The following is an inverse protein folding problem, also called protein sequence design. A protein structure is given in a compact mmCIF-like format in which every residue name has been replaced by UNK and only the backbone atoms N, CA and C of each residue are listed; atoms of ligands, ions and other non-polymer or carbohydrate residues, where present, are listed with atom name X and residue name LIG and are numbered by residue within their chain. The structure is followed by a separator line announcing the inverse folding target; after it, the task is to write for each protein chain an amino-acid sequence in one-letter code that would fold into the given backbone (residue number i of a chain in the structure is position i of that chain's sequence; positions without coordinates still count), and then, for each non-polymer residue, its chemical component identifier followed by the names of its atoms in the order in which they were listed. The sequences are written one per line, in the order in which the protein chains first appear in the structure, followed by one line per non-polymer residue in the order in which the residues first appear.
data_IF_159182109227
#
_entry.id   IF_159182109227
#
_cell.length_a   1.000
_cell.length_b   1.000
_cell.length_c   1.000
_cell.angle_alpha   90.00
_cell.angle_beta   90.00
_cell.angle_gamma   90.00
#
_symmetry.space_group_name_H-M   'P 1'
#
loop_
_entity.id
_entity.type
_entity.pdbx_description
1 polymer ?
#
# COMPACT_ATOMS: atom_id res chain seq x y z
N UNK A 1 20.54 -7.89 34.85
CA UNK A 1 20.20 -7.57 33.51
C UNK A 1 19.38 -7.13 32.80
N UNK A 2 18.28 -7.38 33.12
CA UNK A 2 17.09 -7.28 32.81
C UNK A 2 16.71 -5.47 32.82
N UNK A 3 16.61 -5.11 34.40
CA UNK A 3 16.98 -3.62 34.82
C UNK A 3 18.01 -2.93 34.51
N UNK A 4 19.10 -3.42 33.66
CA UNK A 4 20.33 -2.28 33.19
C UNK A 4 19.25 -1.88 31.51
N UNK A 5 18.80 -3.22 31.22
CA UNK A 5 18.40 -3.00 29.71
C UNK A 5 17.14 -2.13 29.92
N UNK A 6 16.15 -1.90 30.93
CA UNK A 6 14.89 -1.21 31.17
C UNK A 6 15.46 0.09 31.12
N UNK A 7 16.66 0.48 32.06
CA UNK A 7 17.28 1.83 32.29
C UNK A 7 17.85 2.75 31.24
N UNK A 8 18.62 1.40 29.71
CA UNK A 8 19.32 2.03 28.70
C UNK A 8 18.23 2.29 28.03
N UNK A 9 16.83 1.22 27.41
CA UNK A 9 15.95 1.77 26.93
C UNK A 9 15.11 2.93 27.37
N UNK A 10 15.03 3.33 28.55
CA UNK A 10 14.37 4.79 29.05
C UNK A 10 15.34 5.74 28.64
N UNK A 11 16.37 5.65 28.96
CA UNK A 11 17.34 6.94 28.55
C UNK A 11 17.35 7.10 26.77
N UNK A 12 17.43 5.54 25.64
CA UNK A 12 17.42 6.09 24.98
C UNK A 12 15.98 6.51 23.90
N UNK A 13 14.84 6.01 24.78
CA UNK A 13 13.64 7.25 24.45
C UNK A 13 13.98 8.21 24.21
N UNK A 14 14.18 8.53 25.76
CA UNK A 14 14.57 10.16 25.59
C UNK A 14 15.27 11.11 24.39
N UNK A 15 16.01 10.51 23.90
CA UNK A 15 16.84 10.79 22.72
C UNK A 15 16.09 10.76 21.25
N UNK A 16 15.05 10.05 21.33
CA UNK A 16 14.20 9.69 20.44
C UNK A 16 13.85 10.97 19.39
N UNK A 17 13.23 11.99 20.16
CA UNK A 17 12.87 13.20 19.40
C UNK A 17 13.71 14.11 19.16
N UNK A 18 14.61 14.06 19.53
CA UNK A 18 16.08 14.79 18.60
C UNK A 18 16.69 14.49 17.64
N UNK A 19 16.36 13.15 17.16
CA UNK A 19 16.76 12.18 16.11
C UNK A 19 15.68 12.49 15.03
N UNK A 20 14.29 12.24 15.56
CA UNK A 20 13.37 12.65 14.89
C UNK A 20 13.20 14.24 14.34
N UNK A 21 13.53 15.29 14.77
CA UNK A 21 13.49 16.56 14.57
C UNK A 21 14.88 16.84 13.52
N UNK A 22 16.20 15.89 13.79
CA UNK A 22 17.00 15.80 12.71
C UNK A 22 16.94 15.23 11.39
N UNK A 23 16.05 13.89 11.51
CA UNK A 23 16.06 12.84 10.19
C UNK A 23 14.81 13.71 9.22
N UNK A 24 14.15 14.17 10.14
CA UNK A 24 12.64 14.58 9.37
C UNK A 24 12.49 16.01 8.94
N UNK A 25 13.75 16.59 8.77
CA UNK A 25 14.43 18.08 7.59
C UNK A 25 15.03 17.17 6.57
N UNK A 26 15.57 16.44 6.06
CA UNK A 26 16.11 15.29 5.04
C UNK A 26 14.76 14.77 4.53
N UNK A 27 15.05 15.39 2.94
CA UNK A 27 14.20 14.91 2.16
C UNK A 27 14.77 13.25 1.82
N UNK A 28 13.34 12.56 1.73
CA UNK A 28 13.80 11.08 1.44
C UNK A 28 14.39 10.59 -0.21
N UNK A 29 14.93 10.15 -0.08
CA UNK A 29 16.36 9.67 -1.64
C UNK A 29 15.15 8.38 -2.71
N UNK A 30 14.11 8.79 -3.33
CA UNK A 30 13.26 8.06 -4.00
C UNK A 30 14.38 7.15 -5.50
N UNK A 31 14.65 5.94 -5.31
CA UNK A 31 15.34 4.83 -6.30
C UNK A 31 14.00 4.42 -7.07
N UNK A 32 14.89 4.00 -8.41
CA UNK A 32 14.19 3.66 -9.27
C UNK A 32 13.87 1.83 -9.75
N UNK A 33 13.30 1.43 -9.80
CA UNK A 33 13.46 0.26 -10.46
C UNK A 33 14.48 -0.84 -11.19
N UNK A 34 14.97 0.57 -11.64
CA UNK A 34 16.27 0.18 -12.62
C UNK A 34 17.77 0.36 -11.60
N UNK A 35 17.80 1.01 -10.76
CA UNK A 35 18.83 1.53 -9.43
C UNK A 35 18.65 -0.07 -8.63
N UNK A 36 17.90 0.04 -8.38
CA UNK A 36 17.54 -1.12 -7.54
C UNK A 36 18.20 -2.70 -8.34
N UNK A 37 17.59 -2.65 -9.51
CA UNK A 37 18.42 -3.84 -10.38
C UNK A 37 20.38 -4.19 -10.74
N UNK A 38 20.72 -2.74 -10.94
CA UNK A 38 21.66 -2.61 -11.08
C UNK A 38 22.77 -2.70 -10.32
N UNK A 39 21.96 -2.40 -8.65
CA UNK A 39 22.81 -1.87 -7.36
C UNK A 39 22.80 -4.05 -7.05
N UNK A 40 21.89 -4.67 -7.30
CA UNK A 40 21.65 -6.07 -6.61
C UNK A 40 22.27 -7.06 -7.89
N UNK A 41 22.39 -6.89 -9.38
CA UNK A 41 23.08 -7.62 -10.34
C UNK A 41 24.76 -7.57 -10.36
N UNK A 42 24.63 -6.19 -10.70
CA UNK A 42 26.21 -5.57 -10.73
C UNK A 42 27.66 -4.57 -9.30
N UNK A 43 26.35 -4.82 -8.63
CA UNK A 43 27.68 -3.62 -7.71
C UNK A 43 27.05 -3.90 -5.72
N UNK A 44 26.46 -5.50 -6.04
CA UNK A 44 26.02 -5.97 -4.61
C UNK A 44 26.74 -5.71 -3.63
N UNK A 45 27.23 -4.60 -3.09
CA UNK A 45 28.51 -4.35 -2.17
C UNK A 45 27.49 -4.05 -0.46
N UNK A 46 27.64 -5.18 0.16
CA UNK A 46 26.96 -4.96 1.09
C UNK A 46 26.97 -3.60 1.92
N UNK A 47 28.53 -3.52 2.04
CA UNK A 47 28.64 -1.90 2.66
C UNK A 47 27.84 -0.98 1.91
N UNK A 48 28.08 -0.52 0.74
CA UNK A 48 27.49 0.34 -0.20
C UNK A 48 26.07 0.43 0.77
N UNK A 49 25.32 -1.05 0.72
CA UNK A 49 23.60 -1.15 1.17
C UNK A 49 23.59 -0.42 2.12
N UNK A 50 24.53 -0.83 3.48
CA UNK A 50 24.88 -0.69 4.85
C UNK A 50 24.68 1.08 4.94
N UNK A 51 25.96 1.65 4.33
CA UNK A 51 26.10 2.58 4.16
C UNK A 51 24.88 3.93 4.12
N UNK A 52 23.88 3.40 2.40
CA UNK A 52 23.02 4.11 2.14
C UNK A 52 21.67 4.23 3.08
N UNK A 53 21.23 3.10 4.08
CA UNK A 53 20.13 2.20 4.57
C UNK A 53 20.32 2.81 6.40
N UNK A 54 21.50 2.78 6.66
CA UNK A 54 21.90 3.33 7.83
C UNK A 54 21.25 4.84 8.18
N UNK A 55 20.96 5.54 6.72
CA UNK A 55 20.66 6.96 6.84
C UNK A 55 19.75 7.28 6.04
N UNK A 56 19.05 6.61 5.14
CA UNK A 56 17.90 6.43 4.01
C UNK A 56 16.26 5.71 5.73
N UNK A 57 16.98 4.85 5.86
CA UNK A 57 15.65 4.28 6.95
C UNK A 57 15.10 5.58 8.27
N UNK A 58 16.18 6.11 9.07
CA UNK A 58 16.19 6.89 9.88
C UNK A 58 15.29 8.28 9.11
N UNK A 59 15.20 8.65 7.80
CA UNK A 59 14.66 9.72 7.03
C UNK A 59 13.25 9.17 7.06
N UNK A 60 13.05 8.31 6.23
CA UNK A 60 11.91 7.67 6.28
C UNK A 60 10.97 7.59 7.03
N UNK A 61 11.88 7.11 8.23
CA UNK A 61 10.71 6.91 9.49
C UNK A 61 10.84 8.63 10.02
N UNK A 62 10.99 9.06 10.13
CA UNK A 62 11.09 10.41 10.64
C UNK A 62 10.59 11.41 9.87
N UNK A 63 10.04 11.47 8.75
CA UNK A 63 9.27 12.42 7.78
C UNK A 63 8.11 11.78 8.56
N UNK A 64 7.94 10.15 8.28
CA UNK A 64 6.47 9.86 8.70
C UNK A 64 6.26 9.74 10.14
N UNK A 65 6.69 9.73 11.15
CA UNK A 65 6.43 10.01 12.47
C UNK A 65 6.20 11.21 12.76
N UNK A 66 6.42 12.56 12.11
CA UNK A 66 6.25 13.77 11.82
C UNK A 66 5.02 14.22 11.77
N UNK A 67 4.25 13.22 10.31
CA UNK A 67 3.17 13.44 10.27
C UNK A 67 1.92 12.56 10.95
N UNK A 68 2.65 11.79 11.60
CA UNK A 68 1.14 10.98 12.76
C UNK A 68 1.26 11.86 13.55
N UNK A 69 1.88 12.45 14.42
CA UNK A 69 1.72 13.67 14.94
C UNK A 69 1.27 15.13 14.46
N UNK A 70 0.72 14.73 13.73
CA UNK A 70 0.00 16.16 13.42
C UNK A 70 -1.64 15.42 13.27
N UNK A 71 -2.12 14.35 12.76
CA UNK A 71 -3.05 13.79 13.24
C UNK A 71 -3.64 14.09 14.19
N UNK A 72 -5.35 14.58 14.22
CA UNK A 72 -6.22 14.89 15.04
C UNK A 72 -5.70 14.11 16.44
N UNK A 73 -5.80 14.76 17.86
CA UNK A 73 -5.65 14.02 19.39
C UNK A 73 -6.50 13.39 19.54
N UNK A 74 -7.38 13.40 19.05
CA UNK A 74 -8.84 12.42 19.44
C UNK A 74 -8.08 10.98 18.53
N UNK A 75 -6.96 10.78 17.41
CA UNK A 75 -6.94 10.14 16.60
C UNK A 75 -5.58 9.65 17.37
N UNK A 76 -4.84 10.42 17.81
CA UNK A 76 -3.54 10.25 18.08
C UNK A 76 -3.82 9.40 19.67
N UNK A 77 -4.53 9.43 20.41
CA UNK A 77 -4.86 9.78 22.05
C UNK A 77 -5.49 8.03 21.86
N UNK A 78 -6.01 6.70 20.54
CA UNK A 78 -6.15 6.05 20.37
C UNK A 78 -5.13 4.71 20.69
N UNK A 79 -5.55 3.98 21.54
CA UNK A 79 -4.16 3.00 21.62
C UNK A 79 -3.13 2.33 20.87
N UNK A 80 -4.18 1.49 19.61
CA UNK A 80 -3.40 1.04 18.57
C UNK A 80 -2.18 2.26 18.02
N UNK A 81 -2.99 3.43 17.48
CA UNK A 81 -1.95 4.87 17.05
C UNK A 81 -1.31 4.85 17.99
N UNK A 82 -1.17 4.61 19.25
CA UNK A 82 0.16 5.04 20.26
C UNK A 82 0.98 3.61 19.99
N UNK A 83 0.84 2.61 20.15
CA UNK A 83 1.39 1.59 19.63
C UNK A 83 2.64 1.13 18.38
N UNK A 84 1.57 1.84 17.30
CA UNK A 84 2.64 1.96 15.99
C UNK A 84 3.42 3.30 16.46
N UNK A 85 3.02 4.43 16.80
CA UNK A 85 4.28 4.84 16.96
C UNK A 85 5.05 4.65 17.65
N UNK A 86 4.86 4.00 19.34
CA UNK A 86 6.04 3.26 20.08
C UNK A 86 7.17 2.25 19.03
N UNK A 87 6.39 1.57 17.93
CA UNK A 87 7.04 0.78 16.97
C UNK A 87 8.19 1.58 16.45
N UNK A 88 7.48 2.43 15.54
CA UNK A 88 8.48 3.45 14.43
C UNK A 88 9.67 3.92 15.78
N UNK A 89 9.19 4.46 16.99
CA UNK A 89 10.15 4.77 18.07
C UNK A 89 11.49 3.96 18.17
N UNK A 90 10.94 2.61 18.43
CA UNK A 90 11.78 1.53 18.73
C UNK A 90 12.69 1.28 17.16
N UNK A 91 12.06 1.17 16.12
CA UNK A 91 12.98 0.72 14.91
C UNK A 91 14.01 1.77 14.67
N UNK A 92 13.25 3.50 15.00
CA UNK A 92 14.39 4.41 14.66
C UNK A 92 15.49 4.41 15.70
N UNK A 93 15.56 4.18 16.56
CA UNK A 93 16.38 3.63 17.87
C UNK A 93 17.36 2.85 17.35
N UNK A 94 16.67 1.50 16.83
CA UNK A 94 17.32 0.29 16.74
C UNK A 94 18.55 0.59 15.63
N UNK A 95 18.00 1.37 14.34
CA UNK A 95 19.16 1.96 13.49
C UNK A 95 20.16 2.85 13.96
N UNK A 96 19.97 3.44 14.62
CA UNK A 96 20.57 4.70 15.95
C UNK A 96 21.88 4.28 16.04
N UNK A 97 21.68 3.04 16.57
CA UNK A 97 22.87 2.31 17.16
C UNK A 97 24.06 1.81 16.16
N UNK A 98 23.67 2.52 14.73
CA UNK A 98 24.64 2.04 13.81
C UNK A 98 25.21 3.09 12.67
N UNK A 99 24.64 4.38 13.19
CA UNK A 99 25.20 5.40 12.49
C UNK A 99 26.64 5.73 12.62
N UNK A 100 27.54 5.36 13.17
CA UNK A 100 29.23 5.80 13.69
C UNK A 100 29.74 4.25 13.92
N UNK A 101 28.97 3.07 13.57
CA UNK A 101 29.69 2.03 13.35
C UNK A 101 30.42 1.86 12.01
N UNK A 102 31.60 0.98 11.53
CA UNK A 102 32.63 0.84 10.95
C UNK A 102 31.68 -0.13 9.98
N UNK A 103 31.72 0.25 8.52
CA UNK A 103 31.52 -0.36 7.46
C UNK A 103 32.46 -1.84 6.75
N UNK A 104 33.55 -1.12 7.61
CA UNK A 104 34.61 -2.60 7.20
C UNK A 104 34.48 -3.64 8.22
N UNK A 105 33.90 -3.48 9.03
CA UNK A 105 33.40 -4.46 10.29
C UNK A 105 32.06 -5.88 9.82
N UNK A 106 32.90 -7.21 9.43
CA UNK A 106 31.53 -7.61 9.38
C UNK A 106 30.72 -7.81 9.85
N UNK A 107 30.78 -8.00 11.68
CA UNK A 107 30.07 -7.83 12.65
C UNK A 107 28.99 -6.56 12.42
N UNK A 108 29.36 -5.70 12.39
CA UNK A 108 28.75 -4.74 12.09
C UNK A 108 27.55 -4.75 10.70
N UNK A 109 27.77 -5.27 9.56
CA UNK A 109 26.87 -5.31 8.31
C UNK A 109 26.02 -6.67 8.80
N UNK A 110 26.50 -7.97 9.78
CA UNK A 110 25.63 -8.88 10.19
C UNK A 110 24.21 -8.21 11.30
N UNK A 111 25.02 -7.33 12.13
CA UNK A 111 24.29 -7.73 12.91
C UNK A 111 23.19 -6.23 12.30
N UNK A 112 23.62 -5.70 11.47
CA UNK A 112 22.43 -4.60 10.71
C UNK A 112 21.36 -5.27 10.54
N UNK A 113 22.27 -6.42 9.62
CA UNK A 113 20.55 -7.39 9.11
C UNK A 113 19.87 -7.60 9.69
N UNK A 114 20.30 -8.61 10.99
CA UNK A 114 19.28 -8.49 11.94
C UNK A 114 18.92 -7.43 12.35
N UNK A 115 18.98 -6.57 12.90
CA UNK A 115 18.01 -5.14 13.31
C UNK A 115 17.16 -5.03 12.10
N UNK A 116 17.74 -5.30 10.81
CA UNK A 116 16.77 -4.55 9.87
C UNK A 116 15.34 -6.09 9.89
N UNK A 117 15.97 -7.16 10.17
CA UNK A 117 14.92 -8.62 10.08
C UNK A 117 14.11 -8.37 11.53
N UNK A 118 14.94 -7.94 12.64
CA UNK A 118 13.70 -7.22 13.79
C UNK A 118 12.68 -6.52 13.56
N UNK A 119 13.04 -5.22 12.50
CA UNK A 119 12.12 -3.97 12.74
C UNK A 119 11.41 -4.47 11.40
N UNK A 120 11.07 -5.18 10.36
CA UNK A 120 10.20 -5.87 9.72
C UNK A 120 9.43 -6.64 10.05
N UNK A 121 9.70 -7.28 10.90
CA UNK A 121 8.94 -8.29 11.85
C UNK A 121 8.01 -7.75 12.93
N UNK A 122 8.79 -6.39 13.43
CA UNK A 122 7.78 -5.38 14.44
C UNK A 122 6.52 -4.85 13.28
N UNK A 123 7.36 -4.41 12.29
CA UNK A 123 6.27 -3.77 11.24
C UNK A 123 5.20 -4.73 10.51
N UNK A 124 5.03 -6.03 10.90
CA UNK A 124 3.95 -6.65 10.08
C UNK A 124 2.49 -6.77 10.71
N UNK A 125 2.08 -6.26 11.47
CA UNK A 125 0.77 -5.94 12.21
C UNK A 125 0.59 -4.83 11.80
N UNK A 126 1.28 -3.38 11.23
CA UNK A 126 1.09 -1.83 11.24
C UNK A 126 0.11 -1.71 10.45
N UNK A 127 -0.74 -2.59 9.73
CA UNK A 127 -1.47 -2.54 8.84
C UNK A 127 -2.40 -2.24 9.60
N UNK A 128 -3.08 -3.69 9.87
CA UNK A 128 -4.33 -4.00 10.85
C UNK A 128 -4.18 -2.60 12.34
N UNK A 129 -3.02 -2.95 13.00
CA UNK A 129 -3.31 -2.57 13.52
C UNK A 129 -3.80 -0.35 13.62
N UNK A 130 -3.17 0.01 12.79
CA UNK A 130 -3.57 1.36 11.66
C UNK A 130 -4.96 1.60 11.58
N UNK A 131 -5.59 0.63 11.44
CA UNK A 131 -7.29 0.51 10.60
C UNK A 131 -7.68 0.30 12.11
N UNK A 132 -7.37 -0.52 13.33
CA UNK A 132 -7.80 -0.72 14.48
C UNK A 132 -8.16 0.65 14.98
N UNK A 133 -6.77 1.94 14.95
CA UNK A 133 -6.68 3.23 15.70
C UNK A 133 -7.46 4.16 14.92
N UNK A 134 -7.84 3.74 13.63
CA UNK A 134 -9.27 4.68 12.64
C UNK A 134 -10.40 4.26 13.46
N UNK A 135 -10.62 2.70 13.41
CA UNK A 135 -11.95 2.70 14.03
C UNK A 135 -12.30 3.11 15.40
N UNK A 136 -11.05 2.38 16.13
CA UNK A 136 -11.03 3.64 17.87
C UNK A 136 -11.71 4.29 17.95
N UNK A 137 -11.12 5.30 16.96
CA UNK A 137 -11.52 6.66 16.45
C UNK A 137 -13.02 7.02 16.28
N UNK A 138 -13.43 6.21 15.17
CA UNK A 138 -14.48 6.48 14.69
C UNK A 138 -15.65 5.90 15.63
N UNK A 139 -15.75 5.10 16.61
CA UNK A 139 -16.43 4.89 17.44
C UNK A 139 -16.67 5.49 18.48
N UNK A 140 -15.24 6.35 18.86
CA UNK A 140 -15.42 6.73 20.13
C UNK A 140 -15.99 8.17 19.85
N UNK A 141 -15.24 8.83 18.74
CA UNK A 141 -16.25 10.02 18.43
C UNK A 141 -17.02 10.72 17.41
N UNK A 142 -16.98 9.51 16.80
CA UNK A 142 -18.16 9.63 15.52
C UNK A 142 -16.94 10.01 13.74
N UNK A 143 -17.82 9.94 13.11
CA UNK A 143 -17.36 10.32 11.65
C UNK A 143 -17.56 11.77 11.69
N UNK A 144 -16.21 12.59 11.38
CA UNK A 144 -16.26 14.33 10.70
C UNK A 144 -15.46 14.20 9.65
N UNK A 145 -16.14 15.03 8.83
CA UNK A 145 -15.46 14.63 7.40
C UNK A 145 -14.44 15.17 7.10
N UNK A 146 -13.58 16.49 7.98
CA UNK A 146 -12.76 16.89 8.06
C UNK A 146 -11.21 16.27 8.37
N UNK A 147 -11.54 15.54 9.28
CA UNK A 147 -11.01 14.37 10.02
C UNK A 147 -10.64 13.53 8.99
N UNK A 148 -11.64 13.00 8.42
CA UNK A 148 -11.88 11.63 7.58
C UNK A 148 -10.68 12.12 6.25
N UNK A 149 -11.14 13.61 5.82
CA UNK A 149 -10.03 13.66 4.92
C UNK A 149 -8.61 13.90 5.21
N UNK A 150 -8.14 14.40 6.18
CA UNK A 150 -6.98 14.24 6.91
C UNK A 150 -6.61 13.22 7.10
N UNK A 151 -7.14 12.29 7.72
CA UNK A 151 -7.01 10.78 7.96
C UNK A 151 -6.77 10.06 6.34
N UNK A 152 -7.48 10.38 5.87
CA UNK A 152 -7.07 9.57 4.11
C UNK A 152 -5.87 10.18 3.59
N UNK A 153 -5.38 11.31 3.87
CA UNK A 153 -4.18 11.71 3.18
C UNK A 153 -2.82 11.12 4.00
N UNK A 154 -3.18 10.87 5.67
CA UNK A 154 -2.42 10.89 6.18
C UNK A 154 -2.07 9.29 5.66
N UNK A 155 -3.16 8.28 6.10
CA UNK A 155 -2.89 7.22 5.70
C UNK A 155 -2.41 6.43 4.42
N UNK A 156 -3.18 7.20 2.69
CA UNK A 156 -2.16 7.35 1.66
C UNK A 156 -0.73 7.42 1.67
N UNK A 157 -0.22 8.37 2.38
CA UNK A 157 1.22 8.67 3.14
C UNK A 157 2.07 7.55 3.68
N UNK A 158 1.44 7.45 4.76
CA UNK A 158 1.94 6.53 6.05
C UNK A 158 1.72 5.14 4.94
N UNK A 159 0.97 4.41 4.37
CA UNK A 159 1.41 2.66 4.12
C UNK A 159 1.97 3.04 2.72
N UNK A 160 2.54 4.27 1.75
CA UNK A 160 3.21 4.51 1.03
C UNK A 160 4.72 3.86 1.20
N UNK A 161 4.97 5.57 2.26
CA UNK A 161 6.30 5.10 3.49
C UNK A 161 6.43 3.62 3.61
N UNK A 162 5.36 2.68 4.61
CA UNK A 162 5.29 1.75 4.88
C UNK A 162 6.22 0.81 3.49
N UNK A 163 5.30 0.48 2.52
CA UNK A 163 5.67 -0.20 1.18
C UNK A 163 7.34 -0.02 1.40
N UNK A 164 7.78 1.73 1.12
CA UNK A 164 8.87 1.65 0.89
C UNK A 164 9.68 1.04 1.66
N UNK A 165 9.36 1.29 2.97
CA UNK A 165 10.43 1.00 3.98
C UNK A 165 10.73 -0.89 3.96
N UNK A 166 9.85 -1.08 4.04
CA UNK A 166 9.74 -3.02 2.96
C UNK A 166 10.61 -3.05 2.23
N UNK A 167 10.29 -2.31 1.09
CA UNK A 167 11.01 -2.64 -0.16
C UNK A 167 12.68 -2.64 0.17
N UNK A 168 12.92 -1.54 0.99
CA UNK A 168 14.40 -1.53 1.42
C UNK A 168 15.30 -2.82 2.11
N UNK A 169 14.04 -2.68 3.29
CA UNK A 169 14.31 -3.81 3.76
C UNK A 169 14.93 -5.19 3.31
N UNK A 170 13.74 -5.65 2.40
CA UNK A 170 13.53 -6.83 1.41
C UNK A 170 14.76 -6.87 0.90
N UNK A 171 14.82 -5.67 -0.12
CA UNK A 171 16.24 -5.76 -1.17
C UNK A 171 17.47 -5.96 -0.43
N UNK A 172 17.74 -5.59 0.79
CA UNK A 172 19.36 -5.88 1.52
C UNK A 172 19.03 -7.20 1.81
N UNK A 173 18.03 -8.30 2.67
CA UNK A 173 17.78 -8.86 3.58
C UNK A 173 18.25 -9.91 2.55
N UNK A 174 17.14 -10.21 1.50
CA UNK A 174 17.19 -11.15 0.34
C UNK A 174 18.46 -10.87 -0.53
N UNK A 175 19.17 -10.01 -0.87
CA UNK A 175 20.39 -10.16 -0.91
C UNK A 175 21.71 -10.56 -0.14
N UNK A 176 21.72 -10.40 1.25
CA UNK A 176 22.74 -9.87 2.13
C UNK A 176 23.06 -11.34 3.28
N UNK A 177 21.34 -11.92 3.05
CA UNK A 177 21.20 -12.78 4.32
C UNK A 177 21.79 -14.43 3.71
N UNK A 178 22.82 -14.43 2.69
CA UNK A 178 23.25 -15.75 3.04
C UNK A 178 22.54 -16.58 2.16
N UNK A 179 21.12 -16.30 2.16
CA UNK A 179 20.51 -17.35 1.85
C UNK A 179 19.99 -16.68 0.23
N UNK A 180 20.25 -17.15 -1.05
CA UNK A 180 20.09 -17.48 -2.25
C UNK A 180 18.09 -17.61 -2.24
N UNK A 181 17.80 -16.68 -2.47
CA UNK A 181 15.96 -17.31 -2.30
C UNK A 181 15.38 -18.03 -3.09
N UNK A 182 15.79 -19.19 -2.51
CA UNK A 182 15.91 -20.68 -3.28
C UNK A 182 14.65 -21.22 -4.35
N UNK A 183 13.42 -19.99 -4.12
CA UNK A 183 12.13 -20.67 -4.98
C UNK A 183 12.18 -19.07 -5.75
N UNK A 184 13.09 -18.38 -6.09
CA UNK A 184 13.42 -17.06 -6.98
C UNK A 184 15.23 -17.03 -7.19
N UNK A 185 15.38 -18.22 -7.76
CA UNK A 185 17.39 -17.98 -8.08
C UNK A 185 17.39 -17.04 -8.92
N UNK A 186 16.64 -16.63 -9.95
CA UNK A 186 16.60 -14.95 -11.00
C UNK A 186 16.31 -13.92 -10.60
N UNK A 187 15.53 -14.12 -9.18
CA UNK A 187 15.40 -12.45 -8.77
C UNK A 187 16.85 -11.90 -8.37
N UNK A 188 16.43 -10.58 -8.29
CA UNK A 188 17.36 -9.64 -7.65
C UNK A 188 16.73 -9.06 -6.53
N UNK A 189 17.18 -9.52 -5.57
CA UNK A 189 15.75 -9.52 -4.34
C UNK A 189 14.97 -9.81 -4.32
N UNK A 190 13.63 -9.08 -4.15
CA UNK A 190 11.87 -9.05 -4.33
C UNK A 190 11.87 -8.83 -5.83
N UNK A 191 12.86 -8.17 -6.89
CA UNK A 191 12.39 -7.90 -8.17
C UNK A 191 12.96 -9.06 -9.37
N UNK A 192 11.72 -9.33 -9.93
CA UNK A 192 12.26 -9.90 -11.41
C UNK A 192 12.40 -9.17 -12.28
N UNK A 193 13.35 -9.73 -12.98
CA UNK A 193 14.30 -8.83 -14.37
C UNK A 193 13.34 -9.60 -15.61
N UNK A 194 12.50 -10.32 -15.58
CA UNK A 194 11.68 -10.85 -16.33
C UNK A 194 10.23 -11.91 -15.62
N UNK A 195 9.15 -10.76 -15.36
CA UNK A 195 8.18 -10.73 -14.75
C UNK A 195 7.43 -10.88 -15.61
N UNK A 196 7.02 -12.51 -15.93
CA UNK A 196 5.74 -12.51 -16.58
C UNK A 196 4.68 -11.99 -16.05
N UNK A 197 3.78 -11.17 -16.65
CA UNK A 197 2.32 -10.55 -16.36
C UNK A 197 1.35 -11.31 -16.32
N UNK A 198 0.96 -12.35 -17.27
CA UNK A 198 0.37 -13.26 -17.48
C UNK A 198 -0.02 -14.81 -16.39
N UNK A 199 0.96 -14.83 -16.11
CA UNK A 199 1.99 -15.73 -14.90
C UNK A 199 1.46 -15.18 -13.85
N UNK A 200 1.95 -14.10 -13.32
CA UNK A 200 1.25 -13.53 -11.92
C UNK A 200 -0.31 -12.99 -12.03
N UNK A 201 -1.03 -13.05 -13.17
CA UNK A 201 -2.38 -12.57 -13.50
C UNK A 201 -2.76 -13.96 -13.14
N UNK A 202 -2.73 -15.21 -13.66
CA UNK A 202 -3.36 -16.42 -13.19
C UNK A 202 -2.92 -16.96 -11.53
N UNK A 203 -2.13 -17.19 -11.68
CA UNK A 203 -1.52 -17.32 -9.58
C UNK A 203 -2.17 -16.39 -9.09
N UNK A 204 -2.76 -14.87 -9.14
CA UNK A 204 -3.82 -14.37 -8.70
C UNK A 204 -5.40 -14.51 -8.61
N UNK A 205 -5.46 -14.79 -9.73
CA UNK A 205 -6.49 -15.84 -9.97
C UNK A 205 -7.10 -16.82 -9.17
N UNK A 206 -6.06 -18.22 -9.75
CA UNK A 206 -6.64 -19.13 -8.86
C UNK A 206 -6.94 -19.23 -7.13
N UNK A 207 -5.54 -18.48 -6.26
CA UNK A 207 -5.80 -18.05 -5.15
C UNK A 207 -6.99 -17.44 -4.77
N UNK A 208 -7.37 -16.25 -5.51
CA UNK A 208 -8.43 -15.47 -4.94
C UNK A 208 -10.03 -16.53 -5.61
N UNK A 209 -10.05 -17.82 -6.71
CA UNK A 209 -10.60 -19.02 -6.85
C UNK A 209 -10.93 -19.75 -5.98
N UNK A 210 -9.90 -19.95 -4.95
CA UNK A 210 -9.87 -20.98 -4.04
C UNK A 210 -10.65 -20.19 -2.82
N UNK A 211 -10.49 -19.11 -2.55
CA UNK A 211 -10.82 -18.79 -1.47
C UNK A 211 -12.68 -18.43 -2.11
N UNK A 212 -12.63 -17.55 -2.74
CA UNK A 212 -14.15 -17.60 -3.90
C UNK A 212 -15.38 -18.76 -3.59
N UNK A 213 -14.39 -19.98 -4.14
CA UNK A 213 -15.11 -21.07 -4.39
C UNK A 213 -15.30 -21.87 -2.52
N UNK A 214 -14.58 -21.59 -1.46
CA UNK A 214 -14.87 -21.90 -0.24
C UNK A 214 -15.80 -21.21 0.28
N UNK A 215 -16.59 -20.12 -0.34
CA UNK A 215 -17.58 -19.19 0.18
C UNK A 215 -18.74 -19.40 -0.06
N UNK A 216 -18.60 -19.38 -1.78
CA UNK A 216 -19.85 -19.27 -2.35
C UNK A 216 -20.04 -20.26 -3.33
N UNK A 217 -19.21 -21.95 -2.92
CA UNK A 217 -19.16 -23.10 -4.00
C UNK A 217 -19.17 -23.29 -5.58
N UNK A 218 -18.93 -21.87 -6.18
CA UNK A 218 -18.63 -21.25 -7.05
C UNK A 218 -17.93 -20.26 -7.74
N UNK A 219 -17.39 -19.87 -8.67
CA UNK A 219 -16.33 -18.79 -8.98
C UNK A 219 -16.64 -18.63 -10.95
N UNK A 220 -16.78 -17.28 -10.85
CA UNK A 220 -16.53 -17.39 -12.47
C UNK A 220 -14.80 -17.32 -13.28
N UNK A 221 -15.14 -18.27 -14.43
CA UNK A 221 -13.63 -18.34 -14.95
C UNK A 221 -12.64 -17.57 -15.77
N UNK A 222 -11.53 -17.35 -15.91
CA UNK A 222 -10.72 -16.43 -16.72
C UNK A 222 -10.50 -16.68 -17.97
N UNK A 223 -10.42 -15.29 -18.56
CA UNK A 223 -10.30 -14.89 -20.28
C UNK A 223 -9.03 -14.48 -19.46
N UNK A 224 -7.57 -14.54 -20.60
CA UNK A 224 -6.76 -13.71 -20.70
C UNK A 224 -6.33 -12.96 -22.27
N UNK A 225 -6.55 -12.01 -22.20
CA UNK A 225 -6.16 -11.64 -23.69
C UNK A 225 -4.62 -10.52 -23.56
N UNK A 226 -3.37 -11.02 -24.50
CA UNK A 226 -2.66 -9.96 -24.29
C UNK A 226 -2.61 -8.95 -25.34
N UNK A 227 -2.22 -7.92 -25.53
CA UNK A 227 -1.77 -7.24 -26.87
C UNK A 227 -0.52 -6.24 -26.66
N UNK A 228 0.61 -6.88 -26.94
CA UNK A 228 1.86 -6.47 -27.05
C UNK A 228 1.98 -5.79 -28.27
N UNK A 229 1.91 -4.22 -28.23
CA UNK A 229 1.91 -3.17 -29.17
C UNK A 229 3.46 -3.32 -30.22
N UNK A 230 4.34 -3.67 -28.93
CA UNK A 230 5.85 -3.33 -29.19
C UNK A 230 6.48 -5.11 -30.05
N UNK A 231 6.08 -5.69 -29.89
CA UNK A 231 6.02 -7.29 -30.43
C UNK A 231 4.48 -7.92 -30.23
N UNK A 232 3.66 -8.35 -31.59
CA UNK A 232 2.72 -8.68 -31.14
C UNK A 232 2.45 -10.43 -31.00
N UNK A 233 3.78 -10.99 -31.02
CA UNK A 233 3.67 -12.58 -31.14
C UNK A 233 4.52 -13.06 -29.41
N UNK A 234 5.15 -12.00 -28.90
CA UNK A 234 5.95 -12.07 -27.59
C UNK A 234 5.23 -11.97 -26.60
N UNK A 235 4.90 -12.99 -25.64
CA UNK A 235 4.74 -12.68 -23.92
C UNK A 235 4.76 -11.44 -23.42
N UNK A 236 3.73 -10.45 -22.81
CA UNK A 236 4.33 -9.47 -22.23
C UNK A 236 5.06 -9.99 -20.56
N UNK A 237 6.19 -9.29 -20.80
CA UNK A 237 7.05 -9.14 -19.51
C UNK A 237 7.43 -7.63 -19.28
N UNK A 238 8.38 -7.69 -17.85
CA UNK A 238 8.44 -6.75 -17.30
C UNK A 238 9.67 -6.44 -16.16
N UNK A 239 10.06 -5.56 -15.90
CA UNK A 239 11.39 -5.97 -15.03
C UNK A 239 10.12 -5.01 -13.62
N UNK A 240 9.50 -6.34 -12.85
CA UNK A 240 8.81 -5.25 -11.20
C UNK A 240 8.72 -6.45 -10.25
N UNK A 241 8.21 -6.25 -9.02
CA UNK A 241 8.09 -6.85 -7.94
C UNK A 241 7.01 -7.39 -8.13
N UNK A 242 7.07 -8.67 -8.09
CA UNK A 242 6.19 -9.85 -8.56
C UNK A 242 4.95 -9.94 -7.73
N UNK A 243 5.49 -9.48 -6.00
CA UNK A 243 4.51 -10.21 -5.03
C UNK A 243 3.77 -8.69 -4.86
N UNK A 244 4.21 -7.38 -5.86
CA UNK A 244 2.86 -6.22 -5.49
C UNK A 244 1.55 -6.15 -6.61
N UNK A 245 2.65 -6.49 -7.51
CA UNK A 245 1.67 -7.28 -8.90
C UNK A 245 0.65 -7.94 -8.04
N UNK A 246 0.62 -8.77 -7.94
CA UNK A 246 0.08 -10.32 -7.24
C UNK A 246 -1.35 -9.71 -6.53
N UNK A 247 -0.37 -8.50 -5.09
CA UNK A 247 -1.77 -8.23 -4.75
C UNK A 247 -2.22 -7.60 -4.74
N UNK A 248 -1.74 -6.47 -5.95
CA UNK A 248 -3.12 -5.73 -6.76
C UNK A 248 -4.31 -6.39 -7.26
N UNK A 249 -3.72 -7.68 -7.84
CA UNK A 249 -4.62 -8.51 -9.05
C UNK A 249 -5.46 -9.40 -8.13
N UNK A 250 -4.90 -9.83 -7.08
CA UNK A 250 -5.49 -11.00 -6.17
C UNK A 250 -6.77 -9.95 -5.04
N UNK A 251 -6.69 -8.63 -4.81
CA UNK A 251 -7.78 -7.72 -4.03
C UNK A 251 -8.43 -7.38 -5.32
N UNK A 252 -7.99 -7.31 -6.61
CA UNK A 252 -9.41 -7.09 -7.94
C UNK A 252 -10.06 -8.31 -8.22
N UNK A 253 -9.46 -9.38 -7.94
CA UNK A 253 -10.08 -10.51 -8.59
C UNK A 253 -11.28 -10.93 -7.51
N UNK A 254 -10.65 -11.04 -5.82
CA UNK A 254 -11.65 -11.04 -4.87
C UNK A 254 -13.26 -9.89 -5.20
N UNK A 255 -12.71 -8.98 -5.72
CA UNK A 255 -13.84 -7.93 -5.61
C UNK A 255 -14.74 -8.67 -6.90
N UNK A 256 -14.27 -8.80 -8.21
CA UNK A 256 -14.52 -9.11 -9.13
C UNK A 256 -15.47 -10.74 -9.12
N UNK A 257 -14.71 -11.09 -8.40
CA UNK A 257 -15.35 -12.72 -8.11
C UNK A 257 -16.83 -12.67 -7.43
N UNK A 258 -16.77 -11.60 -6.25
CA UNK A 258 -17.62 -11.44 -5.43
C UNK A 258 -19.18 -10.72 -5.88
N UNK A 259 -18.31 -9.75 -6.80
CA UNK A 259 -19.56 -8.81 -7.73
C UNK A 259 -20.21 -9.77 -8.48
N UNK A 260 -19.43 -10.50 -8.86
CA UNK A 260 -19.66 -11.77 -10.14
C UNK A 260 -20.68 -12.23 -9.43
N UNK A 261 -20.32 -13.00 -8.19
CA UNK A 261 -21.20 -14.56 -7.72
C UNK A 261 -22.43 -13.72 -6.83
N UNK A 262 -22.69 -12.81 -6.75
CA UNK A 262 -23.69 -11.85 -5.82
C UNK A 262 -24.79 -11.89 -6.62
N UNK A 263 -24.47 -11.07 -7.49
CA UNK A 263 -25.19 -10.32 -8.70
C UNK A 263 -26.31 -11.58 -9.48
N UNK A 264 -25.45 -12.79 -9.16
CA UNK A 264 -25.54 -13.59 -10.42
C UNK A 264 -26.27 -14.94 -9.42
N UNK A 265 -26.33 -15.16 -8.15
CA UNK A 265 -27.16 -15.86 -6.87
C UNK A 265 -28.28 -16.73 -7.90
N UNK A 266 -28.88 -16.23 -8.73
CA UNK A 266 -30.32 -16.83 -9.04
C UNK A 266 -30.09 -17.95 -10.62
N UNK A 267 -28.92 -17.28 -11.24
CA UNK A 267 -27.96 -18.30 -12.48
C UNK A 267 -27.27 -19.39 -11.86
N UNK A 268 -27.35 -20.20 -12.85
CA UNK A 268 -26.36 -21.50 -12.78
C UNK A 268 -25.13 -20.86 -13.23
N UNK A 269 -24.86 -20.19 -14.28
CA UNK A 269 -23.92 -19.81 -15.26
C UNK A 269 -23.50 -18.08 -14.68
N UNK A 270 -22.38 -17.98 -14.52
CA UNK A 270 -21.31 -16.89 -14.07
C UNK A 270 -20.90 -16.32 -15.26
N UNK A 271 -20.57 -15.30 -15.68
CA UNK A 271 -20.03 -14.95 -16.85
C UNK A 271 -18.53 -14.49 -15.96
N UNK A 272 -17.15 -14.72 -17.23
CA UNK A 272 -16.28 -14.49 -16.57
C UNK A 272 -15.22 -13.60 -16.32
N UNK A 273 -14.95 -13.47 -15.88
CA UNK A 273 -13.95 -12.10 -15.68
C UNK A 273 -12.59 -12.36 -16.86
N UNK A 274 -12.49 -11.30 -17.43
CA UNK A 274 -11.74 -11.03 -18.69
C UNK A 274 -10.85 -9.98 -18.03
N UNK A 275 -9.58 -10.77 -19.03
CA UNK A 275 -8.43 -9.60 -18.28
C UNK A 275 -7.52 -9.44 -19.59
N UNK A 276 -7.47 -8.39 -19.89
CA UNK A 276 -6.98 -7.07 -21.37
C UNK A 276 -5.44 -6.72 -20.41
N UNK A 277 -3.77 -7.75 -20.99
CA UNK A 277 -2.73 -6.99 -20.44
C UNK A 277 -2.65 -6.21 -22.03
N UNK A 278 -2.22 -5.31 -21.54
CA UNK A 278 -0.98 -4.15 -23.18
C UNK A 278 -0.10 -3.50 -22.85
N UNK A 279 0.60 -3.78 -23.44
CA UNK A 279 2.43 -3.18 -23.74
C UNK A 279 2.43 -2.37 -24.41
N UNK A 280 2.20 -0.88 -24.37
CA UNK A 280 2.86 0.36 -25.11
C UNK A 280 4.48 0.38 -24.78
N UNK A 281 4.65 1.44 -25.62
CA UNK A 281 6.02 2.09 -25.42
C UNK A 281 6.27 2.78 -23.86
N UNK A 282 5.35 3.65 -23.34
CA UNK A 282 5.33 4.05 -21.87
C UNK A 282 5.02 3.25 -20.53
N UNK A 283 3.45 2.48 -21.10
CA UNK A 283 2.76 1.56 -20.13
C UNK A 283 2.59 0.73 -20.17
N UNK A 284 2.71 -0.12 -19.37
CA UNK A 284 2.17 -1.72 -19.23
C UNK A 284 0.61 -1.36 -18.49
N UNK A 285 -0.29 -1.56 -19.37
CA UNK A 285 -2.01 -1.46 -18.64
C UNK A 285 -2.48 -2.95 -18.24
N UNK A 286 -3.03 -3.06 -17.27
CA UNK A 286 -3.97 -4.24 -17.01
C UNK A 286 -5.05 -4.01 -16.96
N UNK A 287 -6.04 -4.20 -17.31
CA UNK A 287 -7.68 -4.20 -17.45
C UNK A 287 -8.59 -5.30 -16.90
N UNK A 288 -9.01 -5.67 -16.28
CA UNK A 288 -10.19 -6.33 -15.51
C UNK A 288 -11.08 -6.14 -15.77
N UNK A 289 -12.20 -6.79 -16.14
CA UNK A 289 -13.42 -6.64 -16.80
C UNK A 289 -14.49 -7.46 -16.15
N UNK A 290 -15.32 -6.86 -14.98
CA UNK A 290 -16.32 -8.18 -14.81
C UNK A 290 -18.03 -7.64 -15.25
N UNK A 291 -18.96 -8.39 -14.92
CA UNK A 291 -20.14 -8.27 -14.70
C UNK A 291 -21.17 -8.32 -14.00
N UNK A 292 -20.50 -8.04 -12.76
CA UNK A 292 -20.85 -8.13 -11.42
C UNK A 292 -21.90 -6.56 -11.28
N UNK A 293 -22.77 -6.42 -11.65
CA UNK A 293 -23.41 -5.06 -11.92
C UNK A 293 -23.09 -4.10 -11.16
N UNK A 294 -21.65 -3.60 -11.13
CA UNK A 294 -21.35 -2.22 -11.02
C UNK A 294 -21.90 -1.69 -10.05
N UNK A 295 -21.35 -0.11 -10.50
CA UNK A 295 -21.30 0.48 -8.53
C UNK A 295 -21.77 2.11 -9.36
N UNK A 296 -22.72 3.05 -8.86
CA UNK A 296 -23.22 4.16 -9.41
C UNK A 296 -21.88 5.15 -9.14
N UNK A 297 -21.68 6.04 -9.72
CA UNK A 297 -20.37 6.66 -10.12
C UNK A 297 -20.60 7.76 -8.75
N UNK A 298 -21.58 7.77 -8.39
CA UNK A 298 -21.23 9.05 -6.79
C UNK A 298 -20.89 7.84 -5.93
N UNK A 299 -20.38 6.49 -5.88
CA UNK A 299 -19.78 5.84 -4.71
C UNK A 299 -18.63 5.59 -4.88
N UNK A 300 -18.07 5.52 -6.57
CA UNK A 300 -16.72 5.27 -6.61
C UNK A 300 -15.49 5.86 -6.59
N UNK A 301 -15.54 6.96 -5.79
CA UNK A 301 -14.63 7.34 -4.87
C UNK A 301 -14.42 7.40 -3.34
N UNK A 302 -15.76 6.69 -2.94
CA UNK A 302 -15.81 6.32 -1.62
C UNK A 302 -14.96 5.01 -1.21
N UNK A 303 -14.99 3.86 -2.73
CA UNK A 303 -14.37 2.57 -2.66
C UNK A 303 -12.87 2.92 -2.43
N UNK A 304 -12.07 4.03 -2.38
CA UNK A 304 -10.74 3.99 -2.55
C UNK A 304 -10.59 4.83 -0.86
N UNK A 305 -11.60 5.09 -0.04
CA UNK A 305 -11.60 5.57 1.19
C UNK A 305 -11.50 4.30 2.11
N UNK A 306 -10.31 4.57 2.83
CA UNK A 306 -10.53 3.50 4.27
C UNK A 306 -11.36 3.75 5.27
N UNK A 307 -12.36 4.53 5.22
CA UNK A 307 -13.16 4.79 6.76
C UNK A 307 -14.87 3.91 5.19
N UNK A 308 -14.75 3.68 4.19
CA UNK A 308 -15.63 3.04 3.52
C UNK A 308 -15.37 1.19 3.70
N UNK A 309 -16.39 0.71 3.70
CA UNK A 309 -16.72 -0.79 3.49
C UNK A 309 -18.01 -1.22 3.31
N UNK A 310 -18.53 -2.04 2.33
CA UNK A 310 -19.46 -2.95 2.34
C UNK A 310 -19.61 -4.33 2.88
N UNK A 311 -18.01 -4.80 3.30
CA UNK A 311 -18.21 -6.11 4.32
C UNK A 311 -18.43 -5.76 5.59
N UNK A 312 -19.00 -7.03 6.08
CA UNK A 312 -19.38 -6.67 8.12
C UNK A 312 -18.13 -6.51 8.28
N UNK A 313 -17.88 -5.41 9.30
CA UNK A 313 -16.64 -5.22 10.06
C UNK A 313 -16.23 -6.42 11.07
N UNK A 314 -15.05 -6.81 10.68
CA UNK A 314 -14.36 -8.22 11.16
C UNK A 314 -14.44 -8.12 12.56
N UNK A 315 -15.01 -8.85 13.42
CA UNK A 315 -14.88 -9.43 14.45
C UNK A 315 -12.92 -10.03 15.05
N UNK A 316 -12.93 -9.51 16.01
CA UNK A 316 -11.40 -9.88 16.60
C UNK A 316 -11.61 -11.70 17.14
N UNK A 317 -10.71 -12.13 16.75
CA UNK A 317 -10.84 -13.83 16.37
C UNK A 317 -11.24 -14.70 15.36
N UNK A 318 -12.27 -13.88 14.62
CA UNK A 318 -12.82 -14.99 13.14
C UNK A 318 -11.60 -15.18 12.34
N UNK A 319 -11.09 -16.12 11.76
CA UNK A 319 -10.45 -16.84 10.97
C UNK A 319 -10.34 -16.01 9.45
N UNK A 320 -10.76 -15.01 9.44
CA UNK A 320 -10.72 -14.14 7.82
C UNK A 320 -9.39 -14.01 8.09
N UNK A 321 -9.29 -13.52 6.76
CA UNK A 321 -7.86 -12.61 6.04
C UNK A 321 -7.70 -11.40 7.01
N UNK A 322 -6.48 -11.02 7.43
CA UNK A 322 -6.64 -10.02 8.98
C UNK A 322 -7.48 -8.69 8.13
N UNK A 323 -7.19 -8.94 6.62
CA UNK A 323 -7.89 -7.31 6.41
C UNK A 323 -9.37 -7.18 5.53
N UNK A 324 -9.61 -8.59 5.30
CA UNK A 324 -11.24 -8.94 5.35
C UNK A 324 -11.86 -7.96 6.11
N UNK A 325 -13.30 -7.30 5.39
CA UNK A 325 -14.00 -6.34 6.16
C UNK A 325 -13.43 -5.07 6.69
N UNK A 326 -12.45 -4.57 6.90
CA UNK A 326 -11.49 -2.98 7.31
C UNK A 326 -11.89 -2.34 5.67
N UNK A 327 -12.23 -2.68 4.87
CA UNK A 327 -12.24 -2.02 3.33
C UNK A 327 -10.78 -1.26 2.96
N UNK A 328 -9.76 -1.82 2.97
CA UNK A 328 -8.37 -1.70 2.80
C UNK A 328 -7.76 -2.01 1.77
N UNK A 329 -8.26 -3.04 0.87
CA UNK A 329 -7.72 -3.99 0.37
C UNK A 329 -7.69 -3.00 -1.32
N UNK A 330 -8.57 -1.98 -1.87
CA UNK A 330 -8.51 -1.46 -2.83
C UNK A 330 -7.69 0.00 -2.38
N UNK A 331 -7.55 1.01 -1.47
CA UNK A 331 -6.98 1.95 -1.57
C UNK A 331 -5.31 1.60 -1.41
N UNK A 332 -5.12 -0.08 -0.98
CA UNK A 332 -3.81 -0.19 -0.65
C UNK A 332 -3.23 -1.12 -2.04
N UNK A 333 -4.01 -1.32 -2.89
CA UNK A 333 -3.37 -1.80 -3.95
C UNK A 333 -3.46 -0.42 -4.80
N UNK A 334 -3.92 0.29 -4.72
CA UNK A 334 -3.94 1.67 -5.41
C UNK A 334 -2.51 2.28 -5.00
N UNK A 335 -1.87 2.54 -3.88
CA UNK A 335 -0.64 2.46 -3.04
C UNK A 335 0.54 1.57 -4.01
N UNK A 336 0.06 0.11 -4.46
CA UNK A 336 1.36 -0.63 -4.73
C UNK A 336 1.51 -0.33 -5.92
N UNK A 337 0.08 0.33 -7.25
CA UNK A 337 0.87 0.97 -8.36
C UNK A 337 1.46 2.42 -8.18
N UNK A 338 0.86 3.06 -7.95
CA UNK A 338 1.25 4.66 -7.79
C UNK A 338 2.93 4.14 -6.95
N UNK A 339 3.32 3.76 -6.21
CA UNK A 339 4.28 3.36 -5.44
C UNK A 339 5.40 3.71 -6.70
N UNK A 340 5.65 2.88 -8.15
CA UNK A 340 6.42 2.97 -8.74
C UNK A 340 6.04 4.23 -10.57
N UNK A 341 5.09 5.07 -9.78
CA UNK A 341 4.85 6.03 -10.93
C UNK A 341 3.38 5.46 -11.35
N UNK A 342 2.88 4.56 -11.66
CA UNK A 342 1.52 3.74 -11.96
C UNK A 342 0.10 4.24 -11.58
N UNK A 343 -0.28 3.68 -11.33
CA UNK A 343 -1.63 3.88 -10.99
C UNK A 343 -2.89 2.84 -10.91
N UNK A 344 -4.12 3.11 -9.65
CA UNK A 344 -5.22 2.02 -10.35
C UNK A 344 -6.61 2.94 -10.36
N UNK A 345 -7.08 2.53 -11.25
CA UNK A 345 -8.77 3.42 -11.61
C UNK A 345 -9.21 2.67 -11.88
N UNK A 346 -10.52 3.05 -11.22
CA UNK A 346 -12.27 2.01 -11.81
C UNK A 346 -12.97 3.14 -12.15
N UNK A 347 -14.04 1.98 -13.45
CA UNK A 347 -14.56 2.61 -14.21
C UNK A 347 -15.43 1.67 -13.83
N UNK A 348 -17.19 2.26 -13.69
CA UNK A 348 -18.17 1.34 -13.67
C UNK A 348 -19.44 1.75 -14.39
N UNK A 349 -20.19 0.92 -15.15
CA UNK A 349 -21.31 0.94 -15.63
C UNK A 349 -22.35 0.30 -14.62
N UNK A 350 -23.44 0.98 -13.88
CA UNK A 350 -24.10 0.86 -13.03
C UNK A 350 -25.23 -0.10 -13.99
N UNK A 351 -25.49 -1.45 -13.36
CA UNK A 351 -26.48 -2.47 -13.84
C UNK A 351 -25.97 -3.28 -14.92
N UNK A 352 -24.53 -2.92 -15.48
CA UNK A 352 -23.85 -3.96 -16.08
C UNK A 352 -22.61 -4.43 -15.23
N UNK A 353 -21.48 -4.01 -15.18
CA UNK A 353 -20.19 -4.27 -14.64
C UNK A 353 -19.35 -3.07 -14.23
N UNK A 354 -17.83 -3.92 -13.76
CA UNK A 354 -16.70 -2.46 -13.42
C UNK A 354 -15.76 -3.19 -14.42
N UNK A 355 -14.88 -1.62 -14.83
CA UNK A 355 -13.13 -2.23 -15.69
C UNK A 355 -12.58 -1.90 -14.17
N UNK A 356 -11.45 -2.49 -13.86
CA UNK A 356 -10.11 -2.25 -12.85
C UNK A 356 -9.22 -2.14 -13.81
N UNK A 357 -8.75 -1.55 -13.91
CA UNK A 357 -7.17 -0.65 -14.75
C UNK A 357 -5.96 -0.37 -13.92
N UNK A 358 -4.96 -1.38 -14.20
CA UNK A 358 -3.93 -0.90 -13.26
C UNK A 358 -2.64 -0.63 -14.31
N UNK A 359 -2.36 0.74 -13.91
CA UNK A 359 -1.34 1.11 -14.65
C UNK A 359 0.10 1.01 -14.27
N UNK A 360 1.27 0.76 -15.17
CA UNK A 360 2.86 0.14 -14.75
C UNK A 360 3.55 0.78 -15.74
N UNK A 361 4.42 1.31 -15.15
CA UNK A 361 5.75 1.95 -16.53
C UNK A 361 6.35 0.47 -17.21
N UNK A 362 5.96 0.97 -18.29
CA UNK A 362 7.34 -0.21 -19.41
C UNK A 362 8.46 -0.52 -19.12
N UNK A 363 9.08 1.00 -18.74
CA UNK A 363 10.24 1.21 -18.80
C UNK A 363 10.92 1.22 -17.02
N UNK A 364 12.13 -0.01 -16.41
CA UNK A 364 12.60 0.48 -15.02
C UNK A 364 13.39 1.52 -14.80
N UNK A 365 13.73 2.42 -16.06
CA UNK A 365 13.86 3.84 -15.53
C UNK A 365 13.32 4.93 -15.31
N UNK A 366 11.85 4.52 -15.42
CA UNK A 366 10.77 5.82 -15.20
C UNK A 366 9.64 5.34 -14.24
N UNK A 367 10.26 3.81 -13.95
CA UNK A 367 9.25 3.04 -12.39
C UNK A 367 10.22 4.23 -11.19
N UNK A 368 10.12 5.07 -10.69
CA UNK A 368 10.93 5.38 -9.81
C UNK A 368 9.57 5.45 -8.43
N UNK A 369 10.56 5.25 -6.98
CA UNK A 369 10.10 5.68 -5.81
C UNK A 369 9.11 6.89 -5.76
N UNK A 370 7.58 6.74 -5.41
CA UNK A 370 6.96 7.91 -4.88
C UNK A 370 6.99 7.87 -3.76
N UNK A 371 7.74 9.29 -3.00
CA UNK A 371 7.66 8.72 -1.58
C UNK A 371 7.00 10.05 -0.91
N UNK A 372 6.24 9.79 0.21
CA UNK A 372 5.31 10.83 1.22
C UNK A 372 7.00 12.00 1.33
N UNK A 373 6.94 13.05 1.48
CA UNK A 373 8.21 14.29 2.24
C UNK A 373 7.56 15.11 2.88
N UNK A 374 8.20 15.13 4.61
CA UNK A 374 7.58 16.39 5.89
C UNK A 374 8.15 17.43 4.95
N UNK A 375 6.82 18.51 4.77
CA UNK A 375 7.58 19.64 4.78
C UNK A 375 6.31 20.74 4.98
N UNK A 376 6.68 22.03 4.69
CA UNK A 376 5.60 22.79 4.77
C UNK A 376 4.17 22.75 3.66
N UNK A 377 4.26 22.23 2.74
CA UNK A 377 3.37 21.32 1.94
C UNK A 377 2.37 20.19 2.75
N UNK A 378 3.06 19.48 3.39
CA UNK A 378 2.46 18.62 3.72
C UNK A 378 2.06 18.86 5.07
N UNK A 379 2.39 19.90 6.22
CA UNK A 379 2.42 20.44 6.95
C UNK A 379 0.91 21.24 6.96
N UNK A 380 0.91 22.29 5.76
CA UNK A 380 -0.50 22.98 5.18
C UNK A 380 -1.81 21.78 5.30
N UNK A 381 -1.81 20.79 4.82
CA UNK A 381 -3.13 19.84 4.51
C UNK A 381 -3.60 19.51 5.48
N UNK A 382 -2.73 19.30 7.10
CA UNK A 382 -2.94 19.02 8.36
C UNK A 382 -3.80 19.95 8.99
N UNK A 383 -3.31 21.45 8.63
CA UNK A 383 -3.94 22.60 9.14
C UNK A 383 -5.36 23.13 8.42
N UNK A 384 -5.31 22.34 7.25
CA UNK A 384 -6.65 23.02 6.33
C UNK A 384 -8.00 23.07 7.19
N UNK A 385 -8.87 24.05 7.67
CA UNK A 385 -9.70 24.30 7.86
C UNK A 385 -10.92 23.96 7.80
N UNK A 386 -11.72 23.55 7.78
CA UNK A 386 -13.07 23.50 6.43
C UNK A 386 -13.27 24.50 5.71
N UNK A 387 -13.40 24.95 4.63
CA UNK A 387 -13.42 25.79 3.72
C UNK A 387 -15.02 25.63 3.51
N UNK A 388 -15.43 26.25 3.19
CA UNK A 388 -16.79 26.51 2.51
C UNK A 388 -16.69 25.74 0.94
N UNK A 389 -17.82 24.95 0.25
CA UNK A 389 -17.50 24.45 -0.72
C UNK A 389 -17.70 25.75 -1.58
N UNK A 390 -16.53 25.37 -3.06
CA UNK A 390 -16.49 26.57 -3.92
C UNK A 390 -17.56 26.26 -4.87
N UNK A 391 -18.24 25.55 -5.09
CA UNK A 391 -19.60 25.06 -5.55
C UNK A 391 -20.66 25.03 -5.18
N UNK A 392 -21.68 25.65 -5.68
CA UNK A 392 -23.18 25.25 -5.25
C UNK A 392 -24.10 24.21 -4.79
N UNK A 393 -24.32 23.94 -3.62
CA UNK A 393 -25.02 23.18 -3.19
C UNK A 393 -26.55 22.72 -3.39
N UNK A 394 -27.37 22.16 -3.47
CA UNK A 394 -28.67 22.52 -3.68
C UNK A 394 -29.16 22.24 -2.09
N UNK A 395 -30.28 22.67 -1.84
CA UNK A 395 -31.02 22.31 -0.52
C UNK A 395 -31.36 20.69 -0.60
N UNK A 396 -31.28 20.31 0.62
CA UNK A 396 -31.95 19.01 1.08
C UNK A 396 -33.46 19.03 0.66
N UNK A 397 -33.82 20.53 0.91
CA UNK A 397 -35.22 20.57 0.28
C UNK A 397 -35.31 21.71 -0.42
N UNK A 398 -35.09 21.20 -1.73
CA UNK A 398 -35.73 21.79 -2.59
C UNK A 398 -37.02 22.86 -2.59
N UNK A 399 -37.15 24.20 -3.26
CA UNK A 399 -38.92 24.53 -3.04
C UNK A 399 -39.19 24.01 -4.49
N UNK A 400 -40.60 23.52 -3.83
CA UNK A 400 -41.60 23.06 -5.05
C UNK A 400 -42.07 23.96 -5.50
N UNK A 401 -42.02 24.37 -7.21
CA UNK A 401 -42.08 25.43 -8.12
C UNK A 401 -43.44 25.47 -8.62
N UNK A 402 -44.40 23.88 -8.18
CA UNK A 402 -45.37 23.66 -8.68
C UNK A 402 -46.08 24.80 -8.45
N UNK A 403 -46.32 24.96 -6.71
CA UNK A 403 -47.38 26.00 -6.49
C UNK A 403 -47.41 27.56 -6.90
N UNK A 404 -46.12 28.05 -7.75
CA UNK A 404 -45.67 29.04 -8.14
C UNK A 404 -46.88 29.20 -9.05
N UNK A 405 -47.90 29.44 -9.32
CA UNK A 405 -49.02 30.12 -10.50
C UNK A 405 -48.55 31.71 -10.22
N UNK A 406 -47.58 32.05 -11.85
CA UNK A 406 -47.42 33.44 -12.25
C UNK A 406 -49.20 33.69 -12.31
N UNK A 407 -49.75 34.46 -11.77
CA UNK A 407 -51.03 35.88 -11.75
C UNK A 407 -50.44 36.82 -12.77
#
# INVERSE_FOLDING_TARGET
MRWFRALLKNASLAGAPKYIEHFSKFSPSPLSMKQFLDFGSSNACEKTSFTFLRQELPVRLANIMKEINLLPDRVLSTPSVQLVQSWYVQSLLDIMEFLDKDPEDHRTLSQFTDALVTIRNRHNDVVPTMAQGVLEYKDTYGDDPVSNQNIQYFLDRFYLSRISIRMLINQHTLIFDGSTNPAHPKHIGSIDPNCSVSDVVKDAYDMAKLLCDKYYMASPDLEIQEVNATNATQPIHMVYVPSHLYHMLFELFKNAMRATVESHESSLTLPPIKIMVALGEEDLSIKMSDRGGGVPLRKIERLFSYMYSTAPTPQPGTGGTPLAGFGYGLPISRLYAKYFQGDLQLFSMEGFGTDAVIYLKALSTDSVERLPVYNKSAWRHYQTIQEAGDWCVPSTEPKNTSTYRVS
#
